data_IF_334288728291
#
_entry.id   IF_334288728291
#
_cell.length_a   1.000
_cell.length_b   1.000
_cell.length_c   1.000
_cell.angle_alpha   90.00
_cell.angle_beta   90.00
_cell.angle_gamma   90.00
#
_symmetry.space_group_name_H-M   'P 1'
#
loop_
_entity.id
_entity.type
_entity.pdbx_description
1 polymer ?
#
# COMPACT_ATOMS: atom_id res chain seq x y z
N UNK A 1 28.77 -12.51 32.82
CA UNK A 1 29.06 -12.23 31.80
C UNK A 1 27.66 -12.40 30.39
N UNK A 2 27.87 -10.94 30.26
CA UNK A 2 26.60 -10.76 29.29
C UNK A 2 26.82 -11.36 27.88
N UNK A 3 26.19 -12.38 27.74
CA UNK A 3 26.28 -13.11 26.18
C UNK A 3 26.01 -11.88 24.88
N UNK A 4 27.34 -11.66 24.38
CA UNK A 4 27.37 -10.92 22.96
C UNK A 4 26.18 -11.82 22.38
N UNK A 5 24.75 -10.70 22.14
CA UNK A 5 23.83 -11.06 21.66
C UNK A 5 24.57 -11.02 20.15
N UNK A 6 24.62 -11.86 19.30
CA UNK A 6 24.73 -11.74 17.92
C UNK A 6 24.14 -10.77 16.95
N UNK A 7 24.57 -9.92 15.95
CA UNK A 7 23.40 -9.03 15.45
C UNK A 7 22.60 -10.05 14.56
N UNK A 8 20.98 -9.42 14.76
CA UNK A 8 19.93 -10.34 14.05
C UNK A 8 20.22 -10.41 12.35
N UNK A 9 20.25 -11.01 11.53
CA UNK A 9 20.49 -11.20 10.54
C UNK A 9 18.91 -10.86 10.27
N UNK A 10 18.71 -9.41 9.76
CA UNK A 10 17.64 -8.88 9.50
C UNK A 10 17.24 -9.78 8.26
N UNK A 11 15.82 -10.04 8.77
CA UNK A 11 15.18 -10.57 7.03
C UNK A 11 14.68 -9.63 6.20
N UNK A 12 15.25 -9.20 4.92
CA UNK A 12 14.35 -8.59 3.99
C UNK A 12 12.99 -8.86 3.67
N UNK A 13 12.35 -8.01 3.54
CA UNK A 13 10.94 -8.03 2.65
C UNK A 13 10.79 -6.76 1.76
N UNK A 14 10.36 -7.58 0.63
CA UNK A 14 9.72 -6.67 -0.27
C UNK A 14 8.14 -6.43 -0.69
N UNK A 15 8.23 -5.32 -1.18
CA UNK A 15 6.48 -5.20 -1.49
C UNK A 15 6.69 -4.89 -3.22
N UNK A 16 6.01 -5.31 -3.30
CA UNK A 16 5.13 -5.31 -5.10
C UNK A 16 3.68 -4.65 -4.96
N UNK A 17 3.23 -3.48 -5.80
CA UNK A 17 2.35 -3.31 -6.68
C UNK A 17 1.69 -4.81 -7.12
N UNK A 18 0.00 -4.68 -6.52
CA UNK A 18 -0.47 -6.44 -6.99
C UNK A 18 -1.63 -5.31 -7.94
N UNK A 19 -2.84 -4.83 -7.61
CA UNK A 19 -3.61 -4.25 -8.72
C UNK A 19 -4.17 -2.89 -8.00
N UNK A 20 -4.94 -2.33 -8.99
CA UNK A 20 -5.71 -1.32 -8.91
C UNK A 20 -6.95 -1.80 -8.33
N UNK A 21 -8.10 -1.13 -7.18
CA UNK A 21 -9.66 -1.67 -6.81
C UNK A 21 -9.97 -0.44 -6.98
N UNK A 22 -11.35 -0.45 -7.23
CA UNK A 22 -11.94 0.75 -7.57
C UNK A 22 -13.17 0.49 -6.03
N UNK A 23 -12.62 1.86 -5.41
CA UNK A 23 -13.81 1.89 -4.12
C UNK A 23 -14.72 1.62 -4.18
N UNK A 24 -15.76 2.31 -5.42
CA UNK A 24 -17.85 2.39 -5.38
C UNK A 24 -17.54 0.43 -5.52
N UNK A 25 -17.07 0.44 -7.06
CA UNK A 25 -17.40 -1.05 -7.79
C UNK A 25 -16.45 -2.01 -7.19
N UNK A 26 -15.83 -1.99 -6.52
CA UNK A 26 -14.79 -3.24 -6.33
C UNK A 26 -14.27 -3.81 -7.48
N UNK A 27 -14.16 -3.16 -8.57
CA UNK A 27 -13.55 -3.76 -9.82
C UNK A 27 -12.50 -3.62 -9.89
N UNK A 28 -11.66 -4.58 -10.11
CA UNK A 28 -9.92 -4.99 -10.05
C UNK A 28 -9.16 -5.10 -11.53
N UNK A 29 -8.25 -3.76 -11.70
CA UNK A 29 -7.20 -3.84 -12.40
C UNK A 29 -5.80 -4.12 -12.31
N UNK A 30 -5.03 -4.71 -12.95
CA UNK A 30 -3.98 -5.25 -13.01
C UNK A 30 -2.67 -4.19 -13.18
N UNK A 31 -2.38 -4.19 -11.86
CA UNK A 31 -1.07 -3.12 -11.96
C UNK A 31 -0.03 -2.95 -13.08
N UNK A 32 -0.16 -4.20 -14.17
CA UNK A 32 0.91 -4.20 -15.00
C UNK A 32 0.57 -4.11 -16.45
N UNK A 33 1.24 -3.19 -17.19
CA UNK A 33 -0.08 -2.81 -18.53
C UNK A 33 -0.72 -1.24 -18.57
N UNK A 34 -1.51 -1.13 -19.06
CA UNK A 34 -2.15 0.10 -19.29
C UNK A 34 -3.77 -0.18 -18.37
N UNK A 35 -3.26 0.17 -16.73
CA UNK A 35 -4.34 -0.12 -15.90
C UNK A 35 -6.03 0.83 -16.51
N UNK A 36 -5.41 2.07 -17.04
CA UNK A 36 -6.35 3.10 -17.26
C UNK A 36 -5.92 3.52 -18.72
N UNK A 37 -6.88 4.29 -19.08
CA UNK A 37 -7.11 4.55 -20.69
C UNK A 37 -5.68 5.14 -21.37
N UNK A 38 -5.10 4.95 -22.19
CA UNK A 38 -3.85 5.70 -22.75
C UNK A 38 -4.04 7.26 -22.82
N UNK A 39 -3.05 7.95 -22.15
CA UNK A 39 -3.32 9.50 -22.61
C UNK A 39 -3.72 10.23 -20.90
N UNK A 40 -4.26 8.94 -20.42
CA UNK A 40 -5.12 9.62 -18.73
C UNK A 40 -3.56 9.98 -17.82
N UNK A 41 -3.73 11.26 -17.08
CA UNK A 41 -2.90 11.79 -15.99
C UNK A 41 -3.40 10.59 -14.85
N UNK A 42 -2.81 9.93 -14.15
CA UNK A 42 -2.76 9.16 -12.76
C UNK A 42 -3.02 10.58 -11.70
N UNK A 43 -4.03 10.92 -10.64
CA UNK A 43 -3.94 11.88 -9.87
C UNK A 43 -4.09 11.36 -8.54
N UNK A 44 -2.67 10.80 -8.18
CA UNK A 44 -2.35 10.31 -6.94
C UNK A 44 -2.57 11.04 -5.83
N UNK A 45 -3.41 10.88 -4.44
CA UNK A 45 -3.33 11.28 -3.14
C UNK A 45 -2.95 10.44 -2.41
N UNK A 46 -2.11 10.84 -1.65
CA UNK A 46 -1.59 10.11 -0.35
C UNK A 46 -1.33 11.12 1.16
N UNK A 47 -2.16 10.56 2.24
CA UNK A 47 -1.81 10.70 3.40
C UNK A 47 -0.74 9.99 4.42
N UNK A 48 -0.07 9.52 3.56
CA UNK A 48 1.65 8.84 3.98
C UNK A 48 2.71 10.06 4.32
N UNK A 49 3.18 9.97 5.61
CA UNK A 49 3.95 10.80 6.51
C UNK A 49 5.20 10.81 5.48
N UNK A 50 5.37 9.80 4.72
CA UNK A 50 6.71 9.84 3.48
C UNK A 50 6.03 8.80 2.24
N UNK A 51 5.52 9.66 1.89
CA UNK A 51 4.61 9.14 -0.03
C UNK A 51 5.47 8.75 -1.13
N UNK A 52 6.87 8.90 -0.67
CA UNK A 52 7.99 9.17 -1.94
C UNK A 52 7.57 7.51 -2.78
N UNK A 53 7.74 6.45 -1.83
CA UNK A 53 7.39 4.81 -2.30
C UNK A 53 6.14 4.72 -2.81
N UNK A 54 5.27 5.14 -2.53
CA UNK A 54 4.27 5.05 -3.32
C UNK A 54 4.04 5.48 -4.30
N UNK A 55 4.81 6.92 -4.95
CA UNK A 55 4.78 7.77 -6.32
C UNK A 55 5.71 7.36 -6.57
N UNK A 56 6.60 6.30 -6.56
CA UNK A 56 7.75 5.87 -7.63
C UNK A 56 7.07 4.47 -7.50
N UNK A 57 6.61 3.62 -7.08
CA UNK A 57 5.52 2.73 -7.66
C UNK A 57 4.49 2.91 -8.56
N UNK A 58 4.06 4.32 -8.49
CA UNK A 58 2.81 4.68 -9.80
C UNK A 58 4.08 5.37 -11.03
N UNK A 59 5.14 5.49 -10.93
CA UNK A 59 5.83 6.51 -12.03
C UNK A 59 6.65 4.98 -12.58
N UNK A 60 5.97 3.50 -12.62
CA UNK A 60 6.55 2.86 -13.38
C UNK A 60 5.69 2.24 -14.33
N UNK A 61 4.20 3.15 -13.98
CA UNK A 61 3.02 2.71 -15.05
C UNK A 61 3.36 4.04 -16.05
N UNK A 62 2.65 3.60 -17.23
CA UNK A 62 2.57 4.37 -18.70
C UNK A 62 1.54 5.48 -18.91
N UNK A 63 1.81 6.38 -17.49
CA UNK A 63 1.11 7.41 -17.28
C UNK A 63 1.33 8.27 -16.52
N UNK A 64 1.46 9.85 -17.00
CA UNK A 64 1.79 11.10 -16.04
C UNK A 64 1.18 10.78 -14.41
N UNK A 65 1.94 10.89 -13.72
CA UNK A 65 1.31 10.59 -12.24
C UNK A 65 1.55 12.41 -11.90
N UNK A 66 0.19 13.01 -11.30
CA UNK A 66 0.11 14.19 -10.65
C UNK A 66 0.07 13.63 -8.96
N UNK A 67 0.67 14.62 -8.28
CA UNK A 67 1.12 13.88 -6.62
C UNK A 67 0.14 15.25 -5.82
N UNK A 68 -0.44 14.58 -5.31
CA UNK A 68 -1.11 15.56 -4.19
C UNK A 68 -0.93 14.87 -2.77
N UNK A 69 0.32 15.11 -1.78
CA UNK A 69 0.65 14.98 -1.05
C UNK A 69 -0.33 15.54 0.26
N UNK A 70 -0.89 14.81 1.62
CA UNK A 70 -1.15 15.42 2.55
C UNK A 70 -0.21 14.79 3.74
N UNK A 71 -0.86 16.12 5.23
CA UNK A 71 0.15 15.64 6.32
C UNK A 71 -0.15 13.83 6.88
N UNK A 72 0.68 13.05 7.68
CA UNK A 72 0.49 11.87 8.07
C UNK A 72 -0.99 11.88 9.00
N UNK A 73 -1.87 10.83 8.63
CA UNK A 73 -2.86 10.42 9.45
C UNK A 73 -4.46 11.78 9.05
N UNK A 74 -3.46 12.22 8.01
CA UNK A 74 -4.89 13.29 7.33
C UNK A 74 -5.87 12.57 7.09
N UNK A 75 -7.34 13.31 7.97
CA UNK A 75 -8.55 13.27 7.30
C UNK A 75 -9.12 13.90 6.43
N UNK A 76 -9.72 12.59 5.11
CA UNK A 76 -9.87 13.41 3.78
C UNK A 76 -11.29 13.91 4.01
N UNK A 77 -11.18 15.33 3.32
CA UNK A 77 -12.72 15.86 3.19
C UNK A 77 -13.42 15.95 1.71
N UNK A 78 -13.67 16.06 1.44
CA UNK A 78 -14.66 16.29 0.12
C UNK A 78 -13.61 17.95 -0.59
N UNK A 79 -14.11 18.56 0.32
CA UNK A 79 -13.57 19.75 0.05
C UNK A 79 -12.53 19.90 -0.05
N UNK A 80 -11.47 19.18 0.50
CA UNK A 80 -9.88 19.10 -0.08
C UNK A 80 -9.32 18.80 -1.66
N UNK A 81 -10.39 17.19 -1.91
CA UNK A 81 -10.36 17.21 -3.55
C UNK A 81 -10.99 18.18 -4.15
N UNK A 82 -11.62 18.85 -4.05
CA UNK A 82 -12.47 20.39 -4.69
C UNK A 82 -11.65 20.83 -4.29
N UNK A 83 -10.73 21.55 -3.77
CA UNK A 83 -9.79 22.44 -3.55
C UNK A 83 -8.65 22.41 -4.80
N UNK A 84 -8.32 21.19 -4.48
CA UNK A 84 -6.98 20.81 -5.56
C UNK A 84 -7.61 20.99 -6.77
N UNK A 85 -8.64 20.92 -6.97
CA UNK A 85 -9.25 20.67 -8.30
C UNK A 85 -8.65 19.43 -9.15
N UNK A 86 -9.50 18.40 -8.35
CA UNK A 86 -8.83 16.92 -9.07
C UNK A 86 -9.95 16.74 -10.42
N UNK A 87 -9.48 16.42 -11.47
CA UNK A 87 -10.37 16.26 -12.69
C UNK A 87 -11.09 15.21 -12.49
N UNK A 88 -12.62 14.95 -12.28
CA UNK A 88 -13.57 13.74 -12.41
C UNK A 88 -13.53 12.63 -12.88
N UNK A 89 -12.87 12.72 -14.20
CA UNK A 89 -12.83 11.84 -15.27
C UNK A 89 -11.55 11.10 -15.12
N UNK A 90 -10.52 11.64 -14.45
CA UNK A 90 -8.75 10.97 -14.13
C UNK A 90 -9.26 10.39 -13.20
N UNK A 91 -8.43 8.87 -13.41
CA UNK A 91 -8.59 7.85 -12.36
C UNK A 91 -7.53 9.17 -11.17
N UNK A 92 -8.51 9.04 -9.71
CA UNK A 92 -7.59 9.29 -8.69
C UNK A 92 -7.28 8.26 -7.93
N UNK A 93 -5.83 7.87 -7.27
CA UNK A 93 -5.32 6.65 -7.08
C UNK A 93 -5.19 7.38 -5.58
N UNK A 94 -5.28 6.02 -4.26
CA UNK A 94 -4.47 6.43 -3.09
C UNK A 94 -3.57 5.12 -2.86
N UNK A 95 -3.16 5.04 -1.42
CA UNK A 95 -3.67 4.04 -0.43
C UNK A 95 -4.48 2.97 0.02
N UNK A 96 -4.12 1.81 0.24
CA UNK A 96 -5.47 1.50 0.96
C UNK A 96 -6.01 1.87 2.15
N UNK A 97 -5.04 2.12 3.03
CA UNK A 97 -5.23 3.19 4.08
C UNK A 97 -6.27 4.25 3.96
N UNK A 98 -5.64 5.18 2.86
CA UNK A 98 -5.93 6.43 2.66
C UNK A 98 -7.52 5.90 1.93
N UNK A 99 -7.63 4.93 1.07
CA UNK A 99 -9.38 4.67 0.71
C UNK A 99 -10.44 4.37 1.54
N UNK A 100 -9.91 4.06 2.66
CA UNK A 100 -11.16 3.46 4.20
C UNK A 100 -11.70 4.93 4.55
N UNK A 101 -10.50 5.98 4.28
CA UNK A 101 -11.25 7.55 4.88
C UNK A 101 -11.77 8.12 4.08
N UNK A 102 -12.02 7.88 2.60
CA UNK A 102 -12.84 8.84 1.24
C UNK A 102 -14.28 7.96 1.18
N UNK A 103 -14.00 6.73 1.61
CA UNK A 103 -15.40 5.79 1.16
C UNK A 103 -16.58 6.33 0.97
N UNK A 104 -17.01 6.96 2.11
CA UNK A 104 -18.41 7.66 2.19
C UNK A 104 -18.14 9.06 1.32
N UNK A 105 -17.63 9.18 0.32
CA UNK A 105 -17.85 10.48 -0.88
C UNK A 105 -17.23 10.19 -2.01
N UNK A 106 -16.63 8.52 -1.83
CA UNK A 106 -15.94 8.29 -3.40
C UNK A 106 -16.80 8.10 -4.11
N UNK A 107 -16.04 8.82 -5.59
CA UNK A 107 -16.43 8.59 -6.76
C UNK A 107 -16.31 7.41 -7.90
N UNK A 108 -16.97 7.29 -9.07
CA UNK A 108 -16.63 6.33 -9.86
C UNK A 108 -15.13 6.29 -10.14
N UNK A 109 -14.44 7.04 -10.30
CA UNK A 109 -13.27 7.60 -10.83
C UNK A 109 -12.02 6.86 -9.62
N UNK A 110 -12.48 6.93 -8.28
CA UNK A 110 -11.36 6.22 -7.20
C UNK A 110 -10.93 4.73 -7.16
N UNK A 111 -9.80 4.84 -6.45
CA UNK A 111 -9.09 3.78 -6.99
C UNK A 111 -8.32 3.69 -5.89
N UNK A 112 -7.80 2.42 -5.41
CA UNK A 112 -6.59 2.55 -4.27
C UNK A 112 -5.90 1.16 -5.02
N UNK A 113 -4.02 1.24 -4.33
CA UNK A 113 -3.38 0.76 -5.06
C UNK A 113 -3.47 -0.39 -3.71
N UNK A 114 -3.74 -1.93 -4.69
CA UNK A 114 -3.47 -2.77 -3.12
C UNK A 114 -1.76 -3.55 -3.77
N UNK A 115 -1.16 -4.00 -2.74
CA UNK A 115 0.27 -4.63 -2.75
C UNK A 115 -0.14 -5.98 -2.04
N UNK A 116 1.02 -6.36 -2.47
CA UNK A 116 1.32 -7.63 -1.53
C UNK A 116 2.85 -7.82 -1.20
N UNK A 117 3.37 -8.71 0.08
CA UNK A 117 4.28 -8.78 0.79
C UNK A 117 4.83 -10.02 0.71
N UNK A 118 6.19 -9.59 0.04
CA UNK A 118 6.66 -11.11 0.17
C UNK A 118 7.75 -11.07 1.03
N UNK A 119 7.73 -12.04 1.87
CA UNK A 119 8.42 -12.81 2.76
C UNK A 119 9.35 -13.46 2.67
N UNK A 120 10.39 -13.43 3.23
CA UNK A 120 11.69 -14.45 2.29
C UNK A 120 11.41 -15.97 3.11
N UNK A 121 12.02 -17.16 2.24
CA UNK A 121 11.74 -18.10 2.39
C UNK A 121 12.47 -18.92 3.85
N UNK A 122 13.57 -17.85 4.68
CA UNK A 122 14.25 -18.20 5.63
C UNK A 122 13.90 -17.42 7.05
N UNK A 123 12.72 -16.33 6.79
CA UNK A 123 12.31 -16.04 7.65
C UNK A 123 11.12 -16.93 8.26
N UNK A 124 10.21 -17.50 6.95
CA UNK A 124 9.43 -18.04 7.71
C UNK A 124 9.74 -19.13 7.87
N UNK A 125 11.12 -20.16 7.67
CA UNK A 125 11.72 -20.98 8.50
C UNK A 125 12.42 -21.16 9.77
N UNK A 126 12.43 -19.68 9.84
CA UNK A 126 12.83 -19.17 11.11
C UNK A 126 11.88 -19.10 12.19
N UNK A 127 10.92 -18.37 11.53
CA UNK A 127 9.17 -17.91 12.66
C UNK A 127 9.13 -19.60 12.84
N UNK A 128 8.96 -20.38 11.81
CA UNK A 128 8.00 -21.85 11.91
C UNK A 128 8.77 -22.61 13.28
N UNK A 129 10.40 -22.43 13.21
CA UNK A 129 11.15 -23.09 14.08
C UNK A 129 11.30 -22.57 15.57
N UNK A 130 11.15 -21.42 15.46
CA UNK A 130 10.55 -20.67 16.73
C UNK A 130 9.49 -21.02 17.33
N UNK A 131 8.27 -20.84 16.37
CA UNK A 131 7.15 -21.13 16.88
C UNK A 131 6.83 -22.61 17.56
N UNK A 132 7.39 -23.63 16.94
CA UNK A 132 7.46 -24.83 17.32
C UNK A 132 8.15 -25.33 18.72
N UNK A 133 9.17 -24.44 19.18
CA UNK A 133 9.62 -24.79 19.98
C UNK A 133 8.99 -23.95 21.56
N UNK A 134 8.36 -22.87 21.00
CA UNK A 134 7.43 -22.31 22.19
C UNK A 134 6.53 -22.89 22.73
N UNK A 135 5.78 -23.25 21.59
CA UNK A 135 4.70 -24.78 21.77
C UNK A 135 5.23 -25.42 22.56
N UNK A 136 6.25 -26.15 22.13
CA UNK A 136 6.76 -27.52 23.03
C UNK A 136 7.12 -27.12 24.09
N UNK A 137 7.93 -25.92 24.40
CA UNK A 137 8.18 -25.79 26.18
C UNK A 137 6.95 -25.25 26.29
N UNK A 138 5.96 -24.70 26.12
CA UNK A 138 4.62 -24.67 27.05
C UNK A 138 3.95 -25.90 27.01
N UNK A 139 3.87 -26.72 26.21
CA UNK A 139 3.07 -28.20 26.22
C UNK A 139 4.13 -29.29 27.40
N UNK A 140 5.55 -28.74 27.47
CA UNK A 140 6.36 -29.28 28.80
C UNK A 140 5.95 -28.83 30.31
N UNK A 141 5.33 -27.35 29.95
CA UNK A 141 5.26 -26.63 31.80
C UNK A 141 3.59 -26.64 31.83
N UNK A 142 3.16 -27.52 31.10
CA UNK A 142 1.59 -27.81 31.28
C UNK A 142 1.39 -29.45 31.80
#
# INVERSE_FOLDING_TARGET
MLGSREPAEGFSVTVDPDCFVNIVSGERRPFAGAPFKMGSRLQAVSGLGNPERFYQMLDNLPHKVLRHSFTDHHWFEKADFDALGLDDIQPIVMTEKDAVKVTHFARHNYWYLSIRIRLPEHLLAAFDKRLTAVLAEKAKAA
#
